data_IF_889045752553
#
_entry.id   IF_889045752553
#
_cell.length_a   1.000
_cell.length_b   1.000
_cell.length_c   1.000
_cell.angle_alpha   90.00
_cell.angle_beta   90.00
_cell.angle_gamma   90.00
#
_symmetry.space_group_name_H-M   'P 1'
#
loop_
_entity.id
_entity.type
_entity.pdbx_description
1 polymer ?
#
# COMPACT_ATOMS: atom_id res chain seq x y z
N UNK A 1 -0.10 19.62 -14.51
CA UNK A 1 1.03 19.78 -14.06
C UNK A 1 2.15 19.32 -14.66
N UNK A 2 3.50 20.09 -14.68
CA UNK A 2 4.81 19.50 -15.69
C UNK A 2 5.30 18.17 -14.97
N UNK A 3 5.99 17.21 -15.89
CA UNK A 3 6.04 16.36 -15.52
C UNK A 3 7.45 15.89 -14.52
N UNK A 4 8.35 16.78 -14.22
CA UNK A 4 9.01 17.00 -13.32
C UNK A 4 8.61 17.09 -11.79
N UNK A 5 7.47 18.43 -11.48
CA UNK A 5 6.32 18.04 -10.40
C UNK A 5 5.68 17.04 -10.20
N UNK A 6 5.26 16.09 -11.18
CA UNK A 6 4.50 14.93 -10.85
C UNK A 6 5.36 14.26 -10.48
N UNK A 7 6.65 13.87 -10.81
CA UNK A 7 7.56 13.05 -10.09
C UNK A 7 8.03 13.33 -8.60
N UNK A 8 8.63 14.44 -8.64
CA UNK A 8 9.23 15.17 -7.28
C UNK A 8 8.17 15.25 -6.24
N UNK A 9 6.61 15.07 -6.37
CA UNK A 9 5.20 15.22 -5.50
C UNK A 9 5.47 13.58 -4.94
N UNK A 10 5.69 12.39 -5.87
CA UNK A 10 5.48 11.18 -5.56
C UNK A 10 6.97 11.28 -4.45
N UNK A 11 8.14 11.40 -5.16
CA UNK A 11 9.57 10.83 -4.53
C UNK A 11 9.67 11.75 -3.06
N UNK A 12 8.79 12.88 -2.79
CA UNK A 12 8.40 13.33 -1.42
C UNK A 12 7.36 12.67 -0.55
N UNK A 13 6.05 12.22 -1.08
CA UNK A 13 5.33 11.59 -0.74
C UNK A 13 6.09 9.94 -0.44
N UNK A 14 7.07 9.21 -0.93
CA UNK A 14 7.31 8.07 -0.59
C UNK A 14 8.64 8.42 0.40
N UNK A 15 9.14 9.35 0.53
CA UNK A 15 9.93 9.94 1.78
C UNK A 15 9.44 9.81 3.25
N UNK A 16 8.55 10.56 2.51
CA UNK A 16 7.39 11.57 3.84
C UNK A 16 6.92 9.82 4.30
N UNK A 17 6.56 8.68 3.76
CA UNK A 17 6.24 7.56 4.08
C UNK A 17 7.27 6.74 5.01
N UNK A 18 8.28 6.73 4.51
CA UNK A 18 9.75 6.23 5.50
C UNK A 18 8.96 6.86 6.89
N UNK A 19 8.94 8.09 7.31
CA UNK A 19 8.87 8.54 8.31
C UNK A 19 7.62 8.20 9.33
N UNK A 20 6.97 6.96 9.06
CA UNK A 20 5.96 6.77 9.34
C UNK A 20 6.48 5.13 10.65
N UNK A 21 7.87 5.04 10.56
CA UNK A 21 8.37 4.04 11.49
C UNK A 21 9.87 4.88 12.10
N UNK A 22 9.24 5.95 12.77
CA UNK A 22 10.49 7.13 12.86
C UNK A 22 11.11 6.34 14.04
N UNK A 23 10.95 4.94 14.87
CA UNK A 23 11.64 4.43 15.62
C UNK A 23 13.42 3.35 15.06
N UNK A 24 12.79 3.18 13.49
CA UNK A 24 13.70 2.82 12.94
C UNK A 24 15.06 3.43 12.77
N UNK A 25 15.24 4.95 12.89
CA UNK A 25 16.37 5.92 12.64
C UNK A 25 17.09 5.86 14.06
N UNK A 26 16.33 5.22 15.09
CA UNK A 26 17.35 5.17 16.36
C UNK A 26 18.20 4.17 16.47
N UNK A 27 17.84 3.29 15.81
CA UNK A 27 18.87 1.74 16.37
C UNK A 27 19.17 1.71 17.34
N UNK A 28 17.25 1.55 17.99
CA UNK A 28 17.45 0.92 19.65
C UNK A 28 17.16 -0.74 19.52
N UNK A 29 17.63 -1.11 20.53
CA UNK A 29 17.60 -2.76 21.04
C UNK A 29 16.24 -3.28 20.88
N UNK A 30 16.26 -3.99 21.10
CA UNK A 30 14.79 -4.56 20.84
C UNK A 30 14.13 -4.47 22.42
N UNK A 31 15.11 -4.94 23.27
CA UNK A 31 14.37 -4.28 25.07
C UNK A 31 13.97 -2.76 24.87
N UNK A 32 14.44 -2.03 24.46
CA UNK A 32 14.37 -0.54 24.58
C UNK A 32 13.35 -0.05 23.62
N UNK A 33 13.11 -0.67 22.42
CA UNK A 33 11.80 -0.59 21.38
C UNK A 33 10.69 -1.13 22.07
N UNK A 34 10.49 -2.33 22.57
CA UNK A 34 9.35 -2.96 23.58
C UNK A 34 8.78 -2.31 25.05
N UNK A 35 10.25 -1.82 25.49
CA UNK A 35 10.11 -0.80 26.51
C UNK A 35 8.96 0.57 26.29
N UNK A 36 9.42 0.86 25.10
CA UNK A 36 8.95 2.34 24.63
C UNK A 36 8.03 2.09 23.45
N UNK A 37 7.64 0.91 23.27
CA UNK A 37 6.69 0.57 22.36
C UNK A 37 5.12 1.73 22.14
N UNK A 38 4.74 2.42 22.93
CA UNK A 38 3.80 3.28 23.72
C UNK A 38 3.96 4.94 23.03
N UNK A 39 5.51 5.16 23.20
CA UNK A 39 5.87 6.76 22.74
C UNK A 39 6.00 6.79 21.12
N UNK A 40 6.49 5.57 20.50
CA UNK A 40 6.98 5.16 19.40
C UNK A 40 5.37 5.54 18.58
N UNK A 41 4.35 4.19 18.96
CA UNK A 41 3.18 4.50 19.00
C UNK A 41 2.40 5.31 18.16
N UNK A 42 2.17 6.34 19.81
CA UNK A 42 1.72 7.75 19.45
C UNK A 42 2.45 8.45 18.41
N UNK A 43 3.42 8.87 18.28
CA UNK A 43 4.60 9.38 17.64
C UNK A 43 3.79 9.08 15.80
N UNK A 44 4.55 7.61 15.71
CA UNK A 44 3.95 7.09 14.32
C UNK A 44 2.42 7.09 13.94
N UNK A 45 1.92 6.86 15.16
CA UNK A 45 0.47 7.10 14.57
C UNK A 45 -0.31 8.64 14.08
N UNK A 46 0.42 9.94 14.89
CA UNK A 46 0.35 10.82 15.03
C UNK A 46 0.94 11.39 13.23
N UNK A 47 2.12 10.98 13.03
CA UNK A 47 2.39 11.10 11.65
C UNK A 47 1.63 10.52 10.64
N UNK A 48 1.43 9.37 10.55
CA UNK A 48 0.72 8.83 9.62
C UNK A 48 -0.77 8.86 9.53
N UNK A 49 -1.71 9.84 10.28
CA UNK A 49 -2.92 10.25 10.06
C UNK A 49 -2.65 11.99 9.76
N UNK A 50 -1.98 12.73 9.73
CA UNK A 50 -1.16 13.74 9.28
C UNK A 50 -0.61 13.51 7.61
N UNK A 51 -0.32 12.53 7.35
CA UNK A 51 -0.29 12.21 6.35
C UNK A 51 -1.31 11.30 5.05
N UNK A 52 -1.90 10.54 6.10
CA UNK A 52 -3.04 10.07 5.75
C UNK A 52 -4.07 11.17 4.71
N UNK A 53 -3.84 12.36 5.77
CA UNK A 53 -5.24 13.31 5.40
C UNK A 53 -4.34 14.73 4.31
N UNK A 54 -2.95 14.25 4.20
CA UNK A 54 -2.19 15.01 3.13
C UNK A 54 -2.78 14.30 1.76
N UNK A 55 -2.79 12.63 2.21
CA UNK A 55 -2.72 11.89 0.71
C UNK A 55 -4.43 12.44 0.77
N UNK A 56 -5.33 12.11 1.29
CA UNK A 56 -6.21 12.17 0.92
C UNK A 56 -6.85 13.76 0.08
N UNK A 57 -6.70 14.82 0.87
CA UNK A 57 -6.48 16.03 0.29
C UNK A 57 -5.53 16.24 -1.25
N UNK A 58 -4.85 15.62 -1.35
CA UNK A 58 -4.22 15.42 -3.10
C UNK A 58 -4.96 14.67 -4.04
N UNK A 59 -5.05 13.29 -3.43
CA UNK A 59 -6.26 11.95 -3.84
C UNK A 59 -7.46 12.99 -4.35
N UNK A 60 -7.92 13.65 -3.79
CA UNK A 60 -9.75 14.49 -4.10
C UNK A 60 -9.14 15.48 -4.85
N UNK A 61 -8.04 16.03 -5.16
CA UNK A 61 -7.75 17.05 -6.29
C UNK A 61 -7.20 16.33 -7.55
N UNK A 62 -6.82 15.16 -7.69
CA UNK A 62 -6.40 14.60 -8.95
C UNK A 62 -7.10 13.42 -9.83
N UNK A 63 -8.23 13.47 -8.12
CA UNK A 63 -8.93 11.97 -8.45
C UNK A 63 -9.63 12.22 -9.86
N UNK A 64 -9.87 11.43 -10.79
CA UNK A 64 -10.55 11.63 -12.39
C UNK A 64 -11.84 11.45 -11.99
N UNK A 65 -12.75 11.90 -11.91
CA UNK A 65 -14.41 12.01 -12.05
C UNK A 65 -14.62 10.87 -13.55
N UNK A 66 -14.79 10.40 -12.92
CA UNK A 66 -15.43 9.01 -13.73
C UNK A 66 -16.65 8.82 -13.30
N UNK A 67 -17.56 7.86 -14.58
CA UNK A 67 -19.18 7.87 -14.26
C UNK A 67 -18.99 6.84 -13.07
N UNK A 68 -20.38 7.14 -12.38
CA UNK A 68 -20.51 6.54 -10.81
C UNK A 68 -20.81 5.04 -10.80
N UNK A 69 -20.18 4.24 -10.30
CA UNK A 69 -20.27 2.65 -10.75
C UNK A 69 -21.45 2.39 -9.56
N UNK A 70 -22.69 1.67 -9.94
CA UNK A 70 -23.73 1.11 -8.48
C UNK A 70 -22.61 0.49 -7.54
N UNK A 71 -23.31 1.15 -6.23
CA UNK A 71 -23.02 0.28 -4.96
C UNK A 71 -22.77 -1.36 -4.96
N UNK A 72 -23.62 -1.82 -5.50
CA UNK A 72 -24.07 -3.35 -5.69
C UNK A 72 -22.86 -3.77 -6.79
N UNK A 73 -22.59 -3.23 -7.52
CA UNK A 73 -21.61 -3.89 -8.46
C UNK A 73 -20.18 -3.60 -7.67
N UNK A 74 -19.57 -2.72 -7.43
CA UNK A 74 -18.47 -2.32 -6.33
C UNK A 74 -18.43 -3.01 -5.36
N UNK A 75 -19.10 -3.88 -4.58
CA UNK A 75 -19.15 -4.63 -3.53
C UNK A 75 -19.33 -6.04 -4.09
N UNK A 76 -19.93 -6.42 -5.30
CA UNK A 76 -19.76 -7.54 -6.21
C UNK A 76 -18.15 -7.79 -6.64
N UNK A 77 -17.39 -6.94 -7.07
CA UNK A 77 -16.34 -7.07 -8.02
C UNK A 77 -15.08 -6.80 -6.74
N UNK A 78 -15.65 -6.31 -5.53
CA UNK A 78 -14.77 -6.34 -4.55
C UNK A 78 -14.76 -7.35 -3.42
N UNK A 79 -15.84 -7.92 -3.68
CA UNK A 79 -16.02 -9.63 -2.99
C UNK A 79 -15.11 -10.45 -4.32
N UNK A 80 -15.20 -10.42 -5.45
CA UNK A 80 -14.18 -11.58 -6.15
C UNK A 80 -12.89 -11.51 -6.29
N UNK A 81 -12.77 -9.87 -6.32
CA UNK A 81 -11.48 -9.70 -6.22
C UNK A 81 -10.68 -10.07 -5.19
N UNK A 82 -11.31 -10.21 -3.89
CA UNK A 82 -11.08 -10.70 -2.20
C UNK A 82 -10.92 -12.41 -2.13
N UNK A 83 -11.70 -12.92 -3.32
CA UNK A 83 -12.12 -14.25 -2.76
C UNK A 83 -10.35 -14.42 -3.70
N UNK A 84 -10.20 -13.73 -4.70
CA UNK A 84 -8.83 -13.94 -5.93
C UNK A 84 -7.29 -14.03 -5.21
N UNK A 85 -7.73 -12.89 -3.99
CA UNK A 85 -6.70 -11.94 -3.24
C UNK A 85 -6.51 -13.49 -2.29
N UNK A 86 -7.22 -13.98 -1.79
CA UNK A 86 -7.57 -15.16 -0.28
C UNK A 86 -6.88 -16.21 -1.49
N UNK A 87 -6.92 -16.43 -2.71
CA UNK A 87 -6.57 -17.43 -3.38
C UNK A 87 -5.07 -17.65 -3.19
N UNK A 88 -4.64 -16.41 -3.59
CA UNK A 88 -3.03 -16.08 -4.08
C UNK A 88 -2.02 -15.76 -3.15
N UNK A 89 -2.84 -15.50 -1.61
CA UNK A 89 -1.96 -15.55 -0.33
C UNK A 89 -2.19 -16.83 -0.03
N UNK A 90 -2.93 -17.75 -0.56
CA UNK A 90 -3.30 -19.11 -0.22
C UNK A 90 -1.89 -19.99 -0.49
N UNK A 91 -1.83 -19.81 -2.12
CA UNK A 91 -0.45 -20.13 -3.14
C UNK A 91 0.62 -20.06 -2.61
N UNK A 92 1.09 -18.62 -1.84
CA UNK A 92 1.98 -17.98 -1.64
C UNK A 92 2.56 -18.86 -0.42
N UNK A 93 1.65 -19.31 0.59
CA UNK A 93 1.65 -20.02 1.88
C UNK A 93 2.80 -21.29 1.25
N UNK A 94 2.76 -21.58 0.37
CA UNK A 94 3.99 -22.61 0.06
C UNK A 94 5.20 -22.31 -0.85
N UNK A 95 5.00 -21.09 -0.60
CA UNK A 95 6.58 -20.35 -1.44
C UNK A 95 7.34 -20.23 -0.46
N UNK A 96 8.64 -19.64 -0.19
CA UNK A 96 9.45 -19.64 0.93
C UNK A 96 9.33 -17.86 1.13
N UNK A 97 9.64 -17.88 2.54
CA UNK A 97 9.50 -16.58 3.72
C UNK A 97 10.01 -15.69 2.52
N UNK A 98 9.15 -14.17 2.55
CA UNK A 98 10.30 -13.29 1.93
C UNK A 98 11.03 -12.85 2.77
N UNK A 99 11.94 -12.07 2.52
CA UNK A 99 12.96 -11.25 3.46
C UNK A 99 12.22 -10.34 4.42
N UNK A 100 11.71 -9.19 3.42
CA UNK A 100 10.46 -8.56 4.23
C UNK A 100 9.79 -9.34 5.14
N UNK A 101 8.72 -9.96 4.98
CA UNK A 101 8.46 -10.77 5.42
C UNK A 101 9.19 -11.37 7.04
N UNK A 102 10.36 -11.73 6.97
CA UNK A 102 10.83 -11.96 8.14
C UNK A 102 11.29 -10.67 9.02
N UNK A 103 11.06 -9.88 8.22
CA UNK A 103 11.76 -8.18 8.75
C UNK A 103 10.10 -7.96 9.76
N UNK A 104 8.90 -8.11 9.44
CA UNK A 104 7.76 -7.77 9.62
C UNK A 104 7.30 -8.78 11.35
N UNK A 105 7.72 -9.92 10.80
CA UNK A 105 7.66 -10.86 11.50
C UNK A 105 8.29 -10.61 13.24
N UNK A 106 9.85 -10.31 12.90
CA UNK A 106 10.41 -10.06 14.09
C UNK A 106 10.00 -8.53 14.82
N UNK A 107 9.70 -7.37 13.63
CA UNK A 107 8.92 -6.10 13.94
C UNK A 107 7.58 -6.94 15.31
N UNK A 108 6.69 -7.45 14.98
CA UNK A 108 5.48 -8.01 15.29
C UNK A 108 5.99 -8.94 16.33
N UNK A 109 6.94 -9.65 17.19
CA UNK A 109 7.82 -10.38 18.10
C UNK A 109 8.13 -9.01 19.03
N UNK A 110 9.12 -8.46 18.62
CA UNK A 110 9.41 -7.52 19.27
C UNK A 110 8.85 -6.17 19.60
N UNK A 111 7.79 -5.92 19.21
CA UNK A 111 6.92 -4.72 19.07
C UNK A 111 5.59 -5.24 19.00
N UNK A 112 4.43 -5.92 19.13
CA UNK A 112 3.80 -6.12 19.20
C UNK A 112 2.84 -5.35 18.57
N UNK A 113 2.28 -4.65 19.44
CA UNK A 113 1.16 -3.71 19.51
C UNK A 113 1.58 -2.36 18.09
N UNK A 114 2.45 -2.03 18.51
CA UNK A 114 3.14 -1.03 16.95
C UNK A 114 3.29 -1.82 15.94
N UNK A 115 3.96 -2.63 16.01
CA UNK A 115 3.79 -3.94 14.90
C UNK A 115 2.62 -4.13 13.79
N UNK A 116 1.58 -4.11 14.66
CA UNK A 116 0.59 -4.88 14.62
C UNK A 116 -0.38 -3.15 13.86
N UNK A 117 -0.31 -2.30 14.79
CA UNK A 117 -0.98 -0.96 13.99
C UNK A 117 -0.24 -0.22 12.90
N UNK A 118 1.05 -0.41 12.65
CA UNK A 118 1.71 0.21 11.40
C UNK A 118 1.84 -0.24 10.39
N UNK A 119 1.79 -1.85 10.57
CA UNK A 119 1.95 -2.93 9.40
C UNK A 119 0.31 -3.39 9.12
N UNK A 120 -0.32 -3.79 10.05
CA UNK A 120 -1.94 -3.80 9.86
C UNK A 120 -2.67 -2.69 9.36
N UNK A 121 -2.46 -1.70 9.92
CA UNK A 121 -4.03 -0.66 9.38
C UNK A 121 -2.64 0.20 8.58
N UNK A 122 -2.11 1.16 9.10
CA UNK A 122 -1.44 2.39 8.47
C UNK A 122 -0.80 2.15 6.89
N UNK A 123 0.22 1.14 7.02
CA UNK A 123 1.18 0.91 5.87
C UNK A 123 0.04 0.38 4.59
N UNK A 124 -1.01 -0.90 4.42
CA UNK A 124 -1.75 -0.88 3.68
C UNK A 124 -2.81 0.61 3.50
N UNK A 125 -3.25 1.53 4.13
CA UNK A 125 -4.30 2.62 4.14
C UNK A 125 -3.09 3.46 3.16
N UNK A 126 -2.00 3.63 3.49
CA UNK A 126 -1.30 4.90 2.72
C UNK A 126 -0.67 4.37 1.39
N UNK A 127 0.02 2.89 1.20
CA UNK A 127 0.58 2.20 -0.01
C UNK A 127 -0.76 2.49 -0.81
N UNK A 128 -2.45 2.28 -0.41
CA UNK A 128 -3.05 2.30 -1.24
C UNK A 128 -3.33 3.65 -2.23
N UNK A 129 -3.30 4.59 -1.30
CA UNK A 129 -3.08 5.95 -1.34
C UNK A 129 -1.82 6.63 -2.69
N UNK A 130 -0.81 5.99 -1.85
CA UNK A 130 0.76 6.25 -2.59
C UNK A 130 0.26 5.81 -4.55
N UNK A 131 0.38 4.33 -4.41
CA UNK A 131 -0.02 3.88 -5.59
C UNK A 131 -1.04 3.73 -6.40
N UNK A 132 -2.61 3.65 -5.95
CA UNK A 132 -3.67 3.56 -6.56
C UNK A 132 -4.18 5.16 -6.62
N UNK A 133 -4.22 5.28 -5.64
CA UNK A 133 -4.90 6.63 -5.38
C UNK A 133 -4.19 8.03 -6.22
N UNK A 134 -2.78 8.63 -5.95
CA UNK A 134 -2.21 9.56 -6.16
C UNK A 134 -1.21 8.93 -7.68
N UNK A 135 -0.42 7.77 -7.59
CA UNK A 135 0.36 7.53 -8.32
C UNK A 135 -0.72 7.34 -9.96
N UNK A 136 -1.75 6.22 -10.59
CA UNK A 136 -2.11 5.86 -11.08
C UNK A 136 -3.24 7.39 -12.05
N UNK A 137 -3.26 8.39 -10.80
CA UNK A 137 -4.53 9.48 -11.07
C UNK A 137 -3.00 10.46 -11.52
N UNK A 138 -1.89 10.55 -11.24
CA UNK A 138 -1.30 11.33 -11.93
C UNK A 138 -0.66 10.76 -13.27
N UNK A 139 0.08 10.01 -13.57
CA UNK A 139 0.44 9.30 -14.76
C UNK A 139 -0.33 8.68 -15.83
N UNK A 140 -1.88 8.59 -15.65
CA UNK A 140 -2.12 7.32 -16.49
C UNK A 140 -3.64 8.16 -16.17
N UNK A 141 -3.37 9.46 -17.20
CA UNK A 141 -5.30 10.04 -17.03
C UNK A 141 -5.48 10.12 -18.39
N UNK A 142 -5.68 8.96 -19.33
CA UNK A 142 -5.74 9.22 -20.41
C UNK A 142 -7.12 7.93 -20.33
N UNK A 143 -8.07 7.80 -20.83
CA UNK A 143 -9.09 7.03 -20.54
C UNK A 143 -9.22 5.87 -21.99
N UNK A 144 -8.08 5.36 -22.12
CA UNK A 144 -7.62 4.01 -22.92
C UNK A 144 -7.30 2.82 -22.21
N UNK A 145 -7.55 1.82 -23.01
CA UNK A 145 -6.86 0.73 -22.60
C UNK A 145 -5.63 0.19 -22.77
N UNK A 146 -4.69 0.78 -23.50
CA UNK A 146 -3.26 0.80 -23.29
C UNK A 146 -2.94 1.56 -22.01
N UNK A 147 -3.37 2.87 -21.56
CA UNK A 147 -3.15 3.64 -20.37
C UNK A 147 -3.78 2.83 -18.98
N UNK A 148 -4.77 2.65 -19.31
CA UNK A 148 -5.47 1.29 -18.22
C UNK A 148 -4.31 0.27 -17.80
N UNK A 149 -4.07 -0.53 -18.91
CA UNK A 149 -3.10 -1.51 -18.57
C UNK A 149 -2.14 -1.32 -18.12
N UNK A 150 -1.32 -0.08 -18.77
CA UNK A 150 -0.20 0.58 -18.07
C UNK A 150 0.34 0.86 -16.62
N UNK A 151 -1.29 1.36 -16.58
CA UNK A 151 -1.15 2.02 -14.98
C UNK A 151 -1.78 0.78 -13.91
N UNK A 152 -2.42 0.14 -14.30
CA UNK A 152 -2.41 -1.32 -13.11
C UNK A 152 -0.76 -1.91 -13.27
N UNK A 153 -0.08 -2.30 -14.34
CA UNK A 153 0.71 -3.27 -14.81
C UNK A 153 2.34 -2.32 -14.39
N UNK A 154 2.15 -1.31 -14.09
CA UNK A 154 3.58 -0.37 -13.25
C UNK A 154 3.33 0.28 -11.99
N UNK A 155 1.90 0.06 -11.44
CA UNK A 155 1.90 0.47 -9.68
C UNK A 155 1.87 -0.39 -9.68
N UNK A 156 1.67 -1.79 -9.86
CA UNK A 156 1.94 -3.13 -8.87
C UNK A 156 3.39 -3.30 -9.30
N UNK A 157 4.21 -3.45 -10.36
CA UNK A 157 5.13 -3.47 -10.32
C UNK A 157 6.05 -2.93 -9.37
N UNK A 158 5.88 -1.44 -9.21
CA UNK A 158 6.10 -0.56 -8.78
C UNK A 158 6.09 -0.84 -7.15
N UNK A 159 5.26 -1.46 -6.79
CA UNK A 159 4.70 -1.67 -5.61
C UNK A 159 5.45 -2.92 -4.86
N UNK A 160 5.84 -3.62 -5.91
CA UNK A 160 6.41 -5.09 -5.96
C UNK A 160 8.27 -4.33 -5.16
N UNK A 161 8.32 -3.70 -6.73
CA UNK A 161 9.72 -3.44 -6.65
C UNK A 161 10.34 -2.27 -4.79
N UNK A 162 9.86 -1.41 -4.33
CA UNK A 162 9.54 -1.31 -3.55
C UNK A 162 9.43 -1.85 -2.02
N UNK A 163 9.08 -3.00 -2.47
CA UNK A 163 8.78 -4.45 -1.01
C UNK A 163 10.32 -5.34 -1.11
N UNK A 164 10.96 -4.94 -2.06
CA UNK A 164 12.35 -5.87 -2.01
C UNK A 164 12.98 -5.28 -2.52
N UNK A 165 13.22 -4.15 -2.79
CA UNK A 165 14.67 -3.38 -3.94
C UNK A 165 15.74 -4.45 -5.00
N UNK A 166 14.75 -6.07 -5.09
CA UNK A 166 15.79 -7.04 -5.60
C UNK A 166 14.97 -7.54 -6.67
N UNK A 167 15.62 -7.86 -8.02
CA UNK A 167 14.95 -8.58 -8.84
C UNK A 167 14.93 -10.10 -8.87
N UNK A 168 14.39 -10.96 -8.18
CA UNK A 168 14.17 -11.68 -7.58
C UNK A 168 12.36 -12.55 -7.64
N UNK A 169 12.17 -13.64 -6.99
CA UNK A 169 10.70 -14.19 -6.64
C UNK A 169 9.83 -13.62 -6.10
N UNK A 170 10.30 -12.52 -4.50
CA UNK A 170 9.52 -12.01 -3.65
C UNK A 170 9.26 -10.34 -4.32
N UNK A 171 9.91 -10.20 -5.65
CA UNK A 171 9.33 -8.91 -6.65
C UNK A 171 8.25 -9.40 -6.99
N UNK A 172 8.17 -10.89 -7.49
CA UNK A 172 7.05 -11.16 -8.66
C UNK A 172 5.87 -11.21 -7.89
N UNK A 173 6.23 -11.70 -6.50
CA UNK A 173 5.12 -12.26 -5.60
C UNK A 173 4.26 -11.01 -5.14
N UNK A 174 5.00 -9.85 -4.48
CA UNK A 174 4.40 -8.60 -4.12
C UNK A 174 3.63 -7.61 -5.55
N UNK A 175 4.57 -8.15 -6.47
CA UNK A 175 3.87 -7.45 -8.02
C UNK A 175 2.71 -7.61 -8.04
N UNK A 176 2.47 -9.18 -8.18
CA UNK A 176 0.79 -10.37 -8.45
C UNK A 176 -0.32 -9.32 -7.25
N UNK A 177 0.32 -9.16 -6.38
CA UNK A 177 -0.43 -8.70 -5.25
C UNK A 177 -0.44 -6.80 -5.03
N UNK A 178 0.37 -6.47 -5.68
CA UNK A 178 0.44 -4.92 -6.43
C UNK A 178 -0.90 -5.09 -7.39
N UNK A 179 -0.72 -5.96 -8.69
CA UNK A 179 -1.42 -5.73 -10.13
C UNK A 179 -2.99 -6.20 -9.62
N UNK A 180 -3.52 -7.02 -8.66
CA UNK A 180 -4.57 -7.44 -8.11
C UNK A 180 -4.81 -6.03 -7.35
N UNK A 181 -4.72 -5.27 -6.57
CA UNK A 181 -5.40 -3.81 -5.70
C UNK A 181 -5.72 -3.13 -6.95
N UNK A 182 -4.22 -3.29 -8.07
CA UNK A 182 -4.59 -1.90 -8.81
C UNK A 182 -5.21 -2.40 -9.82
N UNK A 183 -6.01 -3.50 -10.09
CA UNK A 183 -6.90 -3.89 -11.03
C UNK A 183 -8.14 -3.65 -9.99
N UNK A 184 -8.55 -3.76 -8.92
CA UNK A 184 -9.66 -3.46 -8.05
C UNK A 184 -9.60 -2.12 -8.34
N UNK A 185 -9.19 -1.38 -7.72
CA UNK A 185 -9.13 0.00 -7.44
C UNK A 185 -9.70 0.62 -9.11
N UNK A 186 -8.75 0.28 -10.19
CA UNK A 186 -9.41 0.46 -11.57
C UNK A 186 -10.96 0.37 -11.98
N UNK A 187 -10.87 -1.03 -11.62
CA UNK A 187 -12.66 -1.37 -11.80
C UNK A 187 -13.48 -1.46 -11.13
N UNK A 188 -13.66 -0.50 -9.71
CA UNK A 188 -14.51 -0.01 -8.83
C UNK A 188 -14.46 1.54 -8.77
N UNK A 189 -13.31 2.09 -9.13
CA UNK A 189 -13.24 3.39 -9.42
C UNK A 189 -13.21 4.09 -7.84
N UNK A 190 -12.64 3.51 -6.80
CA UNK A 190 -13.05 3.81 -5.29
C UNK A 190 -11.89 3.17 -4.43
N UNK A 191 -10.98 3.88 -3.53
CA UNK A 191 -9.99 3.52 -2.93
C UNK A 191 -10.33 2.84 -2.09
N UNK A 192 -11.73 3.05 -1.54
CA UNK A 192 -12.11 2.00 -0.28
C UNK A 192 -11.97 0.07 -0.59
N UNK A 193 -12.03 -0.51 -1.76
CA UNK A 193 -11.84 -1.51 -2.07
C UNK A 193 -10.66 -1.86 -2.41
N UNK A 194 -9.98 -1.42 -2.78
CA UNK A 194 -8.45 -2.14 -2.36
C UNK A 194 -7.92 -1.77 -1.18
N UNK A 195 -8.26 -0.72 -0.36
CA UNK A 195 -7.79 -1.11 1.33
C UNK A 195 -8.27 -2.12 1.83
N UNK A 196 -9.37 -1.98 1.81
CA UNK A 196 -9.86 -3.15 2.18
C UNK A 196 -9.21 -4.63 2.00
N UNK A 197 -9.27 -4.82 0.97
CA UNK A 197 -8.70 -6.30 0.35
C UNK A 197 -7.71 -6.55 0.74
N UNK A 198 -6.64 -5.10 1.01
CA UNK A 198 -5.26 -5.25 1.14
C UNK A 198 -4.75 -5.08 3.13
N UNK A 199 -5.75 -4.24 3.44
CA UNK A 199 -6.04 -4.71 5.21
C UNK A 199 -6.18 -6.23 5.52
N UNK A 200 -7.74 -6.92 4.60
CA UNK A 200 -7.51 -8.32 4.76
C UNK A 200 -5.97 -9.06 4.85
N UNK A 201 -5.70 -9.08 3.50
CA UNK A 201 -4.34 -9.33 3.31
C UNK A 201 -3.40 -9.20 4.30
N UNK A 202 -2.85 -8.22 4.72
CA UNK A 202 -2.17 -7.59 5.86
C UNK A 202 -2.24 -8.34 7.24
N UNK A 203 -3.81 -9.05 8.00
CA UNK A 203 -4.47 -9.13 9.13
C UNK A 203 -4.43 -10.63 8.69
N UNK A 204 -3.99 -11.83 8.16
CA UNK A 204 -4.29 -13.25 8.12
C UNK A 204 -3.04 -14.06 7.69
#
# INVERSE_FOLDING_TARGET
>A
MKQFKKILLMVMLIILYTFTNFEVYFNLSAKALFTQQWKWLIIDSLFAVLLFILMQMIYKKISQKNEAIPVKNKLLLTLIFMILALGINFMFSYLPTTANQQVLDTAATNTPILAAVQVRLFAPILEEFIFRGIFMNLFFTKNTNFSAFCSIFISGFLFGFLHTFHLDLALIMYSIIGWLLGSVYYYTKDIRCPIVIHLLLNNI
#
